data_IF_513819114517
#
_entry.id   IF_513819114517
#
_cell.length_a   1.000
_cell.length_b   1.000
_cell.length_c   1.000
_cell.angle_alpha   90.00
_cell.angle_beta   90.00
_cell.angle_gamma   90.00
#
_symmetry.space_group_name_H-M   'P 1'
#
loop_
_entity.id
_entity.type
_entity.pdbx_description
1 polymer ?
#
# COMPACT_ATOMS: atom_id res chain seq x y z
N UNK A 1 2.05 -24.01 11.79
CA UNK A 1 2.60 -23.81 10.20
C UNK A 1 1.21 -23.29 9.34
N UNK A 2 0.94 -22.25 9.63
CA UNK A 2 0.06 -21.45 8.33
C UNK A 2 0.91 -21.33 7.43
N UNK A 3 -0.64 -21.99 6.23
CA UNK A 3 0.07 -21.97 4.99
C UNK A 3 -0.31 -20.46 4.35
N UNK A 4 0.75 -19.63 4.22
CA UNK A 4 0.45 -17.98 3.86
C UNK A 4 -0.02 -18.84 2.43
N UNK A 5 -1.22 -18.07 2.22
CA UNK A 5 -1.77 -18.69 0.91
C UNK A 5 -0.99 -16.96 0.22
N UNK A 6 -0.14 -16.76 -0.92
CA UNK A 6 0.15 -15.91 -1.43
C UNK A 6 -1.08 -15.14 -1.81
N UNK A 7 -2.05 -14.18 -1.36
CA UNK A 7 -3.24 -13.70 -2.01
C UNK A 7 -3.12 -12.48 -3.17
N UNK A 8 -1.97 -12.74 -4.27
CA UNK A 8 -1.88 -12.68 -5.01
C UNK A 8 -3.36 -12.08 -5.32
N UNK A 9 -4.30 -11.31 -5.07
CA UNK A 9 -5.34 -10.92 -5.10
C UNK A 9 -5.35 -10.16 -6.69
N UNK A 10 -5.51 -10.75 -7.92
CA UNK A 10 -5.94 -9.72 -9.15
C UNK A 10 -6.18 -8.66 -8.74
N UNK A 11 -5.56 -7.41 -8.80
CA UNK A 11 -6.46 -6.29 -8.40
C UNK A 11 -6.74 -5.91 -9.88
N UNK A 12 -7.78 -6.73 -10.72
CA UNK A 12 -8.23 -6.08 -11.81
C UNK A 12 -9.57 -5.33 -11.40
N UNK A 13 -8.78 -4.10 -10.87
CA UNK A 13 -10.31 -2.99 -10.62
C UNK A 13 -10.26 -2.29 -11.81
N UNK A 14 -11.08 -2.84 -12.34
CA UNK A 14 -11.07 -1.40 -13.90
C UNK A 14 -12.10 -0.68 -13.75
N UNK A 15 -11.48 0.16 -12.88
CA UNK A 15 -12.59 1.47 -12.81
C UNK A 15 -12.21 2.30 -14.43
N UNK A 16 -13.72 2.00 -15.13
CA UNK A 16 -14.54 2.25 -16.51
C UNK A 16 -14.94 3.45 -16.17
N UNK A 17 -14.09 4.51 -16.24
CA UNK A 17 -14.45 5.87 -16.55
C UNK A 17 -14.22 6.01 -17.79
N UNK A 18 -14.80 6.23 -18.59
CA UNK A 18 -14.33 6.15 -19.68
C UNK A 18 -14.61 8.15 -20.35
N UNK A 19 -13.55 8.33 -20.65
CA UNK A 19 -13.10 9.13 -21.16
C UNK A 19 -11.77 9.41 -22.01
N UNK A 20 -11.12 9.72 -22.69
CA UNK A 20 -10.38 9.41 -23.42
C UNK A 20 -8.66 10.04 -22.66
N UNK A 21 -7.88 9.51 -22.40
CA UNK A 21 -6.31 9.73 -21.78
C UNK A 21 -6.06 8.94 -20.65
N UNK A 22 -4.86 8.35 -20.89
CA UNK A 22 -4.29 7.29 -19.92
C UNK A 22 -5.03 6.64 -18.92
N UNK A 23 -4.37 5.35 -19.22
CA UNK A 23 -4.98 4.30 -18.11
C UNK A 23 -3.55 4.97 -16.94
N UNK A 24 -4.29 5.01 -15.77
CA UNK A 24 -3.41 5.44 -14.53
C UNK A 24 -3.51 3.63 -14.04
N UNK A 25 -2.09 2.88 -14.75
CA UNK A 25 -1.78 1.92 -14.21
C UNK A 25 -1.51 2.06 -12.54
N UNK A 26 -2.22 0.92 -11.90
CA UNK A 26 -1.74 0.76 -10.15
C UNK A 26 -0.10 0.51 -10.49
N UNK A 27 0.62 1.30 -9.97
CA UNK A 27 1.99 1.22 -9.88
C UNK A 27 2.26 -0.14 -8.60
N UNK A 28 1.71 -0.03 -7.14
CA UNK A 28 1.90 -0.49 -6.19
C UNK A 28 0.33 -1.04 -5.95
N UNK A 29 0.10 -2.86 -5.54
CA UNK A 29 -0.70 -2.69 -4.88
C UNK A 29 -0.64 -3.79 -4.08
N UNK A 30 -1.08 -3.57 -2.76
CA UNK A 30 -1.04 -5.00 -1.87
C UNK A 30 -2.24 -4.76 -0.67
N UNK A 31 -2.64 -6.30 -0.38
CA UNK A 31 -3.63 -5.98 1.13
C UNK A 31 -2.85 -6.84 2.17
N UNK A 32 -2.71 -5.93 3.39
CA UNK A 32 -2.04 -6.30 4.21
C UNK A 32 -2.84 -6.48 5.72
N UNK A 33 -2.85 -7.46 6.62
CA UNK A 33 -3.11 -7.16 7.79
C UNK A 33 -2.68 -6.36 8.90
N UNK A 34 -2.71 -6.48 10.21
CA UNK A 34 -2.39 -5.82 11.02
C UNK A 34 -0.55 -5.42 11.68
N UNK A 35 -0.30 -6.83 11.25
CA UNK A 35 1.18 -7.65 12.01
C UNK A 35 1.67 -6.68 10.70
N UNK A 36 1.44 -7.03 9.26
CA UNK A 36 2.14 -6.91 8.04
C UNK A 36 2.45 -5.37 7.97
N UNK A 37 0.89 -4.78 8.18
CA UNK A 37 1.25 -3.12 7.99
C UNK A 37 2.09 -2.39 9.25
N UNK A 38 2.77 -2.76 10.47
CA UNK A 38 3.30 -2.42 11.02
C UNK A 38 4.73 -2.47 11.34
N UNK A 39 4.93 -4.10 10.14
CA UNK A 39 6.33 -4.40 9.80
C UNK A 39 6.44 -3.63 8.48
N UNK A 40 5.55 -3.15 7.49
CA UNK A 40 5.97 -2.53 6.40
C UNK A 40 5.91 -1.09 6.94
N UNK A 41 5.54 -0.02 8.17
CA UNK A 41 5.78 0.94 8.51
C UNK A 41 7.24 1.29 8.97
N UNK A 42 7.37 0.14 9.88
CA UNK A 42 9.15 -0.14 10.25
C UNK A 42 9.78 -0.03 9.47
N UNK A 43 9.59 -0.86 8.28
CA UNK A 43 11.18 -0.48 7.29
C UNK A 43 10.55 0.65 6.23
N UNK A 44 9.82 1.12 6.10
CA UNK A 44 9.47 2.43 5.33
C UNK A 44 9.93 3.35 6.15
N UNK A 45 10.05 3.69 7.50
CA UNK A 45 10.92 4.67 8.12
C UNK A 45 12.38 4.45 8.41
N UNK A 46 12.87 3.36 7.86
CA UNK A 46 14.62 2.50 8.24
C UNK A 46 15.02 3.06 6.77
N UNK A 47 13.96 2.77 5.77
CA UNK A 47 15.01 3.48 4.53
C UNK A 47 15.10 4.98 4.27
N UNK A 48 14.96 5.64 5.06
CA UNK A 48 15.37 6.87 5.49
C UNK A 48 15.00 7.77 4.12
N UNK A 49 13.82 7.37 3.80
CA UNK A 49 13.78 9.09 2.43
C UNK A 49 12.37 8.89 2.59
N UNK A 50 12.44 10.65 2.38
CA UNK A 50 11.16 11.50 2.23
C UNK A 50 10.43 10.88 1.61
N UNK A 51 9.93 9.89 1.04
CA UNK A 51 8.77 9.23 0.30
C UNK A 51 8.74 8.39 1.43
N UNK A 52 9.29 7.43 1.66
CA UNK A 52 9.07 5.93 2.75
C UNK A 52 8.45 6.67 4.33
N UNK A 53 9.16 7.85 4.65
CA UNK A 53 8.71 8.19 5.37
C UNK A 53 6.89 9.21 5.41
N UNK A 54 6.77 9.79 4.07
CA UNK A 54 5.38 9.84 3.27
C UNK A 54 4.28 8.81 3.52
N UNK A 55 4.90 8.05 3.07
CA UNK A 55 4.15 6.44 3.23
C UNK A 55 3.50 5.93 4.11
N UNK A 56 4.62 5.52 4.98
CA UNK A 56 4.57 5.48 6.34
C UNK A 56 3.34 6.39 7.48
N UNK A 57 3.46 7.39 6.99
CA UNK A 57 2.62 8.50 7.72
C UNK A 57 1.30 8.17 7.63
N UNK A 58 0.96 7.97 6.16
CA UNK A 58 -0.23 7.84 5.92
C UNK A 58 -0.95 6.47 6.31
N UNK A 59 -0.29 5.56 5.94
CA UNK A 59 -0.59 4.37 6.65
C UNK A 59 -0.74 4.12 8.31
N UNK A 60 -0.18 4.82 8.67
CA UNK A 60 0.22 4.91 10.66
C UNK A 60 -1.42 5.91 10.54
N UNK A 61 -1.05 7.08 10.16
CA UNK A 61 -3.20 7.74 10.15
C UNK A 61 -4.53 7.13 9.96
N UNK A 62 -4.28 6.10 8.71
CA UNK A 62 -5.01 5.31 8.20
C UNK A 62 -5.13 3.90 9.34
N UNK A 63 -4.40 3.56 9.75
CA UNK A 63 -4.76 2.48 10.44
C UNK A 63 -5.55 2.98 11.74
N UNK A 64 -5.74 4.18 12.37
CA UNK A 64 -6.92 4.71 13.54
C UNK A 64 -8.15 4.14 13.17
N UNK A 65 -8.11 4.51 11.72
CA UNK A 65 -9.87 4.26 11.55
C UNK A 65 -9.82 2.33 11.56
N UNK A 66 -11.29 2.63 11.83
CA UNK A 66 -11.73 1.36 12.37
C UNK A 66 -13.22 1.10 11.11
N UNK A 67 -13.28 1.88 10.68
CA UNK A 67 -14.61 1.70 9.30
C UNK A 67 -14.93 0.70 8.13
N UNK A 68 -14.96 -0.36 8.24
CA UNK A 68 -14.88 -1.40 6.64
C UNK A 68 -15.18 -0.25 6.04
N UNK A 69 -14.65 -0.80 4.87
CA UNK A 69 -14.99 0.33 3.50
C UNK A 69 -14.57 1.54 3.20
N UNK A 70 -14.50 2.21 3.78
CA UNK A 70 -13.35 3.73 4.20
C UNK A 70 -12.57 3.25 3.13
N UNK A 71 -12.54 4.16 2.11
CA UNK A 71 -11.56 4.47 1.49
C UNK A 71 -10.97 6.03 1.11
N UNK A 72 -9.71 6.29 1.50
CA UNK A 72 -8.99 7.40 1.54
C UNK A 72 -7.90 7.69 0.12
N UNK A 73 -8.17 9.10 -0.46
CA UNK A 73 -7.36 9.24 -1.23
C UNK A 73 -6.19 10.28 -0.53
N UNK A 74 -4.83 10.41 -0.87
CA UNK A 74 -4.03 10.89 -0.61
C UNK A 74 -3.04 11.30 -1.90
N UNK A 75 -2.82 13.30 -1.38
CA UNK A 75 -1.64 13.59 -2.78
C UNK A 75 -0.62 12.70 -2.24
N UNK A 76 0.43 11.97 -3.12
CA UNK A 76 1.83 12.36 -2.63
C UNK A 76 2.46 14.00 -2.66
N UNK A 77 3.21 14.06 -1.47
CA UNK A 77 4.24 15.12 -2.06
C UNK A 77 5.75 15.10 -2.02
N UNK A 78 5.84 14.06 -1.71
CA UNK A 78 7.57 13.38 -2.09
C UNK A 78 7.80 13.09 -3.43
N UNK A 79 6.43 13.10 -4.53
CA UNK A 79 6.70 12.31 -6.16
C UNK A 79 5.28 12.83 -7.00
N UNK A 80 5.24 12.68 -7.82
CA UNK A 80 4.22 12.81 -8.71
C UNK A 80 3.34 11.67 -8.47
N UNK A 81 2.31 11.46 -8.21
CA UNK A 81 1.09 11.05 -7.83
C UNK A 81 0.12 11.15 -6.72
N UNK A 82 -0.88 9.47 -6.43
CA UNK A 82 -1.63 9.70 -5.28
C UNK A 82 -1.34 8.11 -4.89
N UNK A 83 -1.76 8.16 -3.38
CA UNK A 83 -2.00 6.65 -2.73
C UNK A 83 -3.62 6.44 -2.62
N UNK A 84 -4.35 5.84 -2.60
CA UNK A 84 -5.05 5.07 -1.60
C UNK A 84 -5.52 4.31 -0.64
N UNK A 85 -5.83 4.37 0.54
CA UNK A 85 -6.05 3.38 1.40
C UNK A 85 -7.58 3.03 1.90
N UNK A 86 -7.79 1.85 1.95
CA UNK A 86 -8.83 1.19 1.68
C UNK A 86 -8.99 0.23 2.89
N UNK A 87 -10.17 0.46 3.86
CA UNK A 87 -10.30 -0.86 5.15
C UNK A 87 -10.73 -1.64 4.64
N UNK A 88 -10.29 -2.69 4.26
CA UNK A 88 -11.15 -4.00 3.93
C UNK A 88 -12.26 -4.46 4.90
N UNK A 89 -11.33 -4.78 6.36
CA UNK A 89 -12.42 -5.52 7.59
C UNK A 89 -11.70 -4.87 8.89
N UNK A 90 -11.93 -4.82 9.42
CA UNK A 90 -11.16 -4.63 10.93
C UNK A 90 -10.03 -4.90 11.02
N UNK A 91 -9.57 -6.07 10.62
CA UNK A 91 -7.77 -6.53 10.44
C UNK A 91 -6.99 -6.59 9.14
N UNK A 92 -7.58 -6.08 8.15
CA UNK A 92 -7.04 -5.77 6.88
C UNK A 92 -6.92 -4.24 5.85
N UNK A 93 -6.22 -3.74 5.61
CA UNK A 93 -5.73 -2.62 4.84
C UNK A 93 -5.75 -2.97 3.59
N UNK A 94 -5.88 -2.40 2.48
CA UNK A 94 -5.45 -2.24 0.97
C UNK A 94 -4.94 -0.81 0.93
N UNK A 95 -3.55 -1.15 0.05
CA UNK A 95 -2.78 -0.11 -0.20
C UNK A 95 -2.39 -0.23 -1.63
N UNK A 96 -3.24 0.83 -2.02
CA UNK A 96 -2.43 1.13 -3.82
C UNK A 96 -1.83 2.44 -3.83
N UNK A 97 -0.45 2.94 -4.58
CA UNK A 97 0.30 3.78 -4.78
C UNK A 97 0.02 4.14 -6.77
N UNK A 98 -0.31 4.99 -6.95
CA UNK A 98 0.03 5.49 -8.26
C UNK A 98 0.92 6.45 -9.03
N UNK A 99 2.25 5.97 -8.69
CA UNK A 99 3.10 7.06 -9.04
C UNK A 99 4.27 6.73 -9.79
N UNK A 100 5.47 7.05 -9.62
CA UNK A 100 6.27 6.64 -10.76
C UNK A 100 7.16 5.25 -10.41
N UNK A 101 7.42 5.17 -11.22
CA UNK A 101 8.32 2.94 -11.43
C UNK A 101 9.49 2.66 -10.38
N UNK A 102 10.17 3.89 -9.94
CA UNK A 102 11.14 3.65 -8.87
C UNK A 102 10.47 3.82 -7.66
N UNK A 103 9.21 4.40 -7.40
CA UNK A 103 8.58 4.45 -6.07
C UNK A 103 8.30 3.37 -6.04
N UNK A 104 7.37 2.38 -7.22
CA UNK A 104 7.13 0.77 -6.90
C UNK A 104 8.23 -0.11 -6.28
N UNK A 105 9.38 -0.08 -7.16
CA UNK A 105 10.46 -1.11 -6.95
C UNK A 105 10.78 -0.85 -4.87
N UNK A 106 10.44 0.36 -4.68
CA UNK A 106 11.11 0.48 -2.90
C UNK A 106 9.88 0.06 -2.20
N UNK A 107 8.62 0.41 -2.82
CA UNK A 107 7.35 -0.40 -1.70
C UNK A 107 7.65 -1.94 -1.98
N UNK A 108 7.55 -2.57 -3.23
CA UNK A 108 8.02 -3.61 -3.09
C UNK A 108 9.02 -4.32 -2.45
N UNK A 109 9.80 -3.54 -2.13
CA UNK A 109 11.22 -4.03 -1.71
C UNK A 109 10.54 -4.07 -0.20
N UNK A 110 10.22 -3.02 0.68
CA UNK A 110 9.96 -2.81 2.00
C UNK A 110 8.73 -3.46 2.19
N UNK A 111 7.94 -4.27 1.35
CA UNK A 111 6.80 -4.82 1.73
C UNK A 111 7.73 -6.65 1.45
N UNK A 112 8.47 -6.87 0.50
CA UNK A 112 9.32 -8.25 0.67
C UNK A 112 9.86 -8.46 1.95
N UNK A 113 10.48 -7.41 2.26
CA UNK A 113 12.07 -7.14 3.70
C UNK A 113 10.48 -7.13 4.59
N UNK A 114 9.33 -6.90 4.56
CA UNK A 114 8.45 -6.93 5.87
C UNK A 114 7.94 -8.94 6.15
N UNK A 115 7.39 -8.71 4.87
CA UNK A 115 7.21 -10.42 4.84
C UNK A 115 8.03 -11.57 5.36
N UNK A 116 9.32 -11.14 4.70
CA UNK A 116 10.16 -12.42 5.43
C UNK A 116 10.51 -11.95 6.78
N UNK A 117 10.31 -10.72 7.16
CA UNK A 117 10.49 -10.54 8.82
C UNK A 117 9.42 -11.71 9.79
N UNK A 118 8.21 -11.51 8.87
CA UNK A 118 7.18 -12.72 9.45
C UNK A 118 6.68 -13.73 9.28
N UNK A 119 7.80 -14.33 8.63
CA UNK A 119 7.68 -15.81 8.20
C UNK A 119 8.92 -16.21 8.62
N UNK A 120 9.65 -15.73 9.66
CA UNK A 120 10.71 -16.64 10.66
C UNK A 120 9.89 -16.66 11.70
#
# INVERSE_FOLDING_TARGET
>A
MRKLIPRLIPVFMLMLSSSAGAQELVEFSTSMDFDELEVVIKHLRQADNQFGNEIASKLAEFRRSSEPGLTMRYSLSSAPGYMTLEREDRQAVSANVFSDNKLKQMLDKAYEEAVSELDM
#
